data_IF_147451478179
#
_entry.id   IF_147451478179
#
_cell.length_a   1.000
_cell.length_b   1.000
_cell.length_c   1.000
_cell.angle_alpha   90.00
_cell.angle_beta   90.00
_cell.angle_gamma   90.00
#
_symmetry.space_group_name_H-M   'P 1'
#
loop_
_entity.id
_entity.type
_entity.pdbx_description
1 polymer ?
#
# COMPACT_ATOMS: atom_id res chain seq x y z
N UNK A 1 -16.01 -12.72 -16.30
CA UNK A 1 -16.06 -11.99 -15.21
C UNK A 1 -16.71 -11.74 -13.70
N UNK A 2 -15.30 -11.65 -13.02
CA UNK A 2 -15.91 -12.05 -11.80
C UNK A 2 -17.04 -11.26 -10.71
N UNK A 3 -17.75 -11.65 -9.92
CA UNK A 3 -18.45 -10.34 -9.50
C UNK A 3 -17.60 -9.51 -8.60
N UNK A 4 -17.59 -8.15 -8.79
CA UNK A 4 -16.83 -7.16 -8.37
C UNK A 4 -17.60 -6.60 -7.03
N UNK A 5 -17.01 -6.61 -5.63
CA UNK A 5 -18.18 -5.85 -4.55
C UNK A 5 -16.98 -5.29 -3.82
N UNK A 6 -17.12 -3.63 -4.59
CA UNK A 6 -16.00 -2.74 -3.94
C UNK A 6 -16.64 -1.51 -3.33
N UNK A 7 -15.92 -0.67 -2.82
CA UNK A 7 -16.02 0.87 -1.98
C UNK A 7 -14.91 1.37 -2.13
N UNK A 8 -14.71 2.41 -2.08
CA UNK A 8 -13.73 3.41 -2.40
C UNK A 8 -12.36 3.03 -1.58
N UNK A 9 -11.37 2.98 -1.79
CA UNK A 9 -10.39 1.96 -1.43
C UNK A 9 -9.25 2.99 -0.49
N UNK A 10 -8.85 2.23 0.33
CA UNK A 10 -8.23 2.97 1.59
C UNK A 10 -6.90 3.79 1.63
N UNK A 11 -6.01 3.50 -0.06
CA UNK A 11 -5.01 3.99 -0.46
C UNK A 11 -5.48 5.66 -1.30
N UNK A 12 -6.95 5.32 -1.67
CA UNK A 12 -7.53 6.32 -2.41
C UNK A 12 -7.78 7.73 -1.22
N UNK A 13 -8.48 6.99 0.00
CA UNK A 13 -8.60 8.09 0.68
C UNK A 13 -7.24 8.90 1.27
N UNK A 14 -6.27 7.91 1.11
CA UNK A 14 -5.09 8.51 1.82
C UNK A 14 -4.17 9.45 1.18
N UNK A 15 -4.15 8.42 -0.28
CA UNK A 15 -3.93 10.21 -1.32
C UNK A 15 -4.87 11.07 -1.39
N UNK A 16 -6.18 11.47 -1.31
CA UNK A 16 -6.39 12.42 -0.87
C UNK A 16 -5.92 13.24 0.18
N UNK A 17 -5.82 12.88 1.40
CA UNK A 17 -5.37 13.32 2.52
C UNK A 17 -3.79 14.09 2.01
N UNK A 18 -3.06 12.87 1.51
CA UNK A 18 -1.70 13.70 1.37
C UNK A 18 -1.83 14.79 0.09
N UNK A 19 -2.65 14.35 -0.67
CA UNK A 19 -2.82 15.59 -1.61
C UNK A 19 -3.18 16.86 -1.03
N UNK A 20 -4.39 17.12 -0.15
CA UNK A 20 -4.72 18.54 0.57
C UNK A 20 -4.12 18.84 1.71
N UNK A 21 -3.24 17.92 1.78
CA UNK A 21 -1.79 18.38 2.97
C UNK A 21 -1.19 19.02 1.80
N UNK A 22 -0.53 18.62 1.14
CA UNK A 22 0.88 18.93 0.32
C UNK A 22 -0.43 20.97 -0.35
N UNK A 23 -1.02 20.69 -0.79
CA UNK A 23 -1.44 21.61 -1.14
C UNK A 23 -1.73 23.11 -0.31
N UNK A 24 -2.16 22.70 1.21
CA UNK A 24 -1.89 23.78 2.26
C UNK A 24 -0.50 23.90 2.40
N UNK A 25 0.32 23.32 2.20
CA UNK A 25 1.70 23.33 2.87
C UNK A 25 2.44 24.10 1.13
N UNK A 26 2.27 24.05 0.57
CA UNK A 26 2.34 24.85 -0.80
C UNK A 26 1.66 26.65 -0.80
N UNK A 27 0.51 26.64 -0.35
CA UNK A 27 0.16 27.80 -0.07
C UNK A 27 0.68 28.76 1.08
N UNK A 28 1.47 27.54 2.21
CA UNK A 28 1.76 28.53 3.55
C UNK A 28 3.70 29.06 2.88
N UNK A 29 3.88 27.72 2.07
CA UNK A 29 5.58 28.13 1.56
C UNK A 29 5.35 29.28 1.23
N UNK A 30 4.17 29.48 0.40
CA UNK A 30 4.66 31.31 -0.03
C UNK A 30 4.30 32.21 0.43
N UNK A 31 3.56 31.99 1.31
CA UNK A 31 3.61 32.99 2.62
C UNK A 31 4.57 33.64 3.31
N UNK A 32 5.53 32.27 3.96
CA UNK A 32 6.30 32.41 4.79
C UNK A 32 7.62 32.53 3.62
N UNK A 33 7.53 32.13 2.51
CA UNK A 33 8.95 32.88 1.73
C UNK A 33 8.94 34.53 1.38
N UNK A 34 7.57 34.55 0.94
CA UNK A 34 7.35 36.11 1.15
C UNK A 34 7.75 36.94 2.58
N UNK A 35 7.45 36.66 3.89
CA UNK A 35 7.39 37.16 5.31
C UNK A 35 9.30 37.21 4.97
N UNK A 36 10.30 36.10 5.18
CA UNK A 36 11.56 35.92 5.26
C UNK A 36 12.11 37.25 3.95
N UNK A 37 11.62 36.84 2.68
CA UNK A 37 12.29 38.07 1.64
C UNK A 37 11.55 39.09 2.10
N UNK A 38 11.34 40.08 2.91
CA UNK A 38 10.87 41.13 3.63
C UNK A 38 12.02 41.50 4.92
N UNK A 39 11.63 40.08 5.91
CA UNK A 39 12.46 40.22 6.94
C UNK A 39 13.72 40.46 6.24
N UNK A 40 14.80 39.93 5.46
CA UNK A 40 15.79 39.80 5.01
C UNK A 40 16.07 40.80 4.49
N UNK A 41 15.17 41.90 3.40
CA UNK A 41 15.26 42.94 3.43
C UNK A 41 15.49 44.31 4.04
N UNK A 42 14.31 44.10 5.02
CA UNK A 42 14.16 44.79 6.02
C UNK A 42 15.71 44.68 7.17
N UNK A 43 16.24 43.57 7.53
CA UNK A 43 17.35 43.30 7.58
C UNK A 43 18.78 44.08 7.12
N UNK A 44 18.75 44.28 5.75
CA UNK A 44 19.87 44.50 5.11
C UNK A 44 20.03 46.04 5.35
N UNK A 45 18.69 46.95 4.84
CA UNK A 45 18.23 47.58 4.91
C UNK A 45 19.00 48.33 6.66
N UNK A 46 18.46 48.11 7.25
CA UNK A 46 18.67 48.42 8.96
C UNK A 46 20.34 47.98 9.25
N UNK A 47 20.92 47.56 8.75
CA UNK A 47 22.39 46.87 8.81
C UNK A 47 23.33 47.88 8.22
N UNK A 48 23.02 48.60 6.91
CA UNK A 48 23.55 49.68 5.74
C UNK A 48 23.32 50.73 7.02
N UNK A 49 22.23 51.14 7.86
CA UNK A 49 21.41 52.41 8.50
C UNK A 49 22.27 52.43 9.82
N UNK A 50 22.56 51.32 10.21
CA UNK A 50 22.38 50.83 11.91
C UNK A 50 23.17 50.23 12.30
N UNK A 51 23.82 49.01 11.36
CA UNK A 51 24.63 48.07 11.89
C UNK A 51 24.52 47.02 13.22
N UNK A 52 22.89 46.92 13.05
CA UNK A 52 22.19 46.06 13.40
C UNK A 52 22.14 44.53 13.72
N UNK A 53 22.78 43.37 14.21
CA UNK A 53 23.16 42.22 14.41
C UNK A 53 22.07 41.37 14.35
N UNK A 54 20.97 41.77 14.93
CA UNK A 54 19.55 41.03 15.65
C UNK A 54 18.95 40.67 14.10
N UNK A 55 18.69 41.45 13.27
CA UNK A 55 17.80 41.23 11.69
C UNK A 55 18.76 40.02 11.22
N UNK A 56 19.82 40.22 10.49
CA UNK A 56 20.53 39.07 10.19
C UNK A 56 20.26 37.56 10.91
N UNK A 57 20.09 37.47 12.52
CA UNK A 57 19.38 36.53 12.96
C UNK A 57 18.12 36.07 12.59
N UNK A 58 17.25 36.85 12.60
CA UNK A 58 15.93 37.29 12.47
C UNK A 58 15.63 36.27 10.76
N UNK A 59 16.27 36.51 10.06
CA UNK A 59 16.68 36.22 8.45
C UNK A 59 17.34 34.63 8.04
N UNK A 60 18.17 34.42 9.43
CA UNK A 60 18.45 33.44 8.99
C UNK A 60 17.57 32.15 9.59
N UNK A 61 16.48 32.62 10.45
CA UNK A 61 15.65 31.36 11.25
C UNK A 61 14.53 31.53 9.95
N UNK A 62 14.26 32.59 9.82
CA UNK A 62 13.24 32.61 8.46
C UNK A 62 13.83 31.58 7.32
N UNK A 63 14.91 31.74 6.72
CA UNK A 63 15.42 30.55 5.93
C UNK A 63 15.29 29.42 6.51
N UNK A 64 15.74 28.57 7.42
CA UNK A 64 15.49 27.56 8.40
C UNK A 64 14.25 27.11 7.84
N UNK A 65 13.06 27.93 8.59
CA UNK A 65 11.37 27.54 8.17
C UNK A 65 11.12 27.21 6.58
N UNK A 66 11.45 27.98 5.75
CA UNK A 66 11.27 28.01 4.25
C UNK A 66 12.04 26.55 4.18
N UNK A 67 13.34 26.51 4.50
CA UNK A 67 14.24 24.79 3.97
C UNK A 67 13.04 23.35 4.86
N UNK A 68 13.31 23.59 6.52
CA UNK A 68 11.95 22.50 6.36
C UNK A 68 10.67 22.33 5.82
N UNK A 69 10.29 23.75 5.55
CA UNK A 69 8.69 23.43 4.57
C UNK A 69 8.72 23.10 3.40
N UNK A 70 9.98 23.54 2.69
CA UNK A 70 10.39 22.93 1.31
C UNK A 70 10.95 21.28 1.26
N UNK A 71 11.67 21.07 2.18
CA UNK A 71 12.07 19.36 3.18
C UNK A 71 10.76 18.51 2.89
N UNK A 72 9.84 19.18 3.77
CA UNK A 72 8.32 18.89 3.90
C UNK A 72 7.37 18.25 2.61
N UNK A 73 7.42 19.14 1.96
CA UNK A 73 6.78 19.41 0.69
C UNK A 73 7.17 18.19 -0.37
N UNK A 74 8.60 18.07 -0.62
CA UNK A 74 9.39 17.04 -1.23
C UNK A 74 9.18 16.09 -0.90
N UNK A 75 8.89 15.41 0.35
CA UNK A 75 8.62 14.10 1.71
C UNK A 75 7.32 14.07 1.22
N UNK A 76 6.03 14.73 1.01
CA UNK A 76 4.82 14.59 0.86
C UNK A 76 4.32 14.39 -0.49
N UNK A 77 5.33 15.00 -1.58
CA UNK A 77 5.08 14.55 -2.99
C UNK A 77 6.18 13.21 -2.90
N UNK A 78 6.80 12.45 -2.41
CA UNK A 78 7.43 11.34 -2.52
C UNK A 78 6.16 10.36 -2.24
N UNK A 79 5.78 10.40 -0.98
CA UNK A 79 4.44 9.81 -0.32
C UNK A 79 3.13 10.06 -1.54
N UNK A 80 2.86 10.89 -2.07
CA UNK A 80 1.63 10.98 -3.00
C UNK A 80 2.28 10.04 -4.04
N UNK A 81 3.55 9.76 -4.89
CA UNK A 81 3.78 9.28 -5.74
C UNK A 81 3.90 7.79 -5.48
N UNK A 82 4.15 7.37 -4.16
CA UNK A 82 3.88 6.32 -3.76
C UNK A 82 2.57 5.66 -3.54
N UNK A 83 1.79 5.84 -2.57
CA UNK A 83 0.53 5.94 -2.86
C UNK A 83 -0.01 5.95 -4.35
N UNK A 84 0.40 6.63 -5.20
CA UNK A 84 -0.29 6.69 -6.61
C UNK A 84 0.14 5.09 -7.25
N UNK A 85 1.46 4.84 -6.97
CA UNK A 85 2.08 3.21 -7.36
C UNK A 85 1.04 2.35 -7.13
N UNK A 86 0.96 2.37 -5.60
CA UNK A 86 0.60 1.13 -5.14
C UNK A 86 -1.10 0.74 -5.79
N UNK A 87 -2.05 2.42 -5.47
CA UNK A 87 -3.33 2.16 -6.08
C UNK A 87 -3.14 2.06 -7.96
N UNK A 88 -2.45 1.79 -8.69
CA UNK A 88 -1.98 1.70 -10.21
C UNK A 88 -1.73 0.09 -9.85
N UNK A 89 -1.22 -0.39 -9.42
CA UNK A 89 -0.59 -1.86 -8.76
C UNK A 89 -1.92 -2.53 -8.91
N UNK A 90 -2.06 -2.07 -7.51
CA UNK A 90 -4.15 -3.03 -7.37
C UNK A 90 -4.79 -2.93 -8.29
N UNK A 91 -5.28 -1.70 -8.95
CA UNK A 91 -5.88 -1.47 -10.35
C UNK A 91 -5.51 -2.58 -11.47
N UNK A 92 -4.70 -3.05 -11.67
CA UNK A 92 -4.09 -3.73 -12.30
C UNK A 92 -4.36 -4.89 -12.24
N UNK A 93 -4.01 -5.79 -10.65
CA UNK A 93 -3.99 -6.67 -10.25
C UNK A 93 -6.25 -6.83 -10.46
N UNK A 94 -6.59 -5.82 -10.01
CA UNK A 94 -8.15 -6.14 -9.95
C UNK A 94 -8.51 -6.26 -11.56
N UNK A 95 -8.19 -5.65 -12.56
CA UNK A 95 -8.56 -5.39 -13.74
C UNK A 95 -8.53 -6.62 -14.47
N UNK A 96 -7.18 -7.35 -14.12
CA UNK A 96 -6.92 -8.40 -14.44
C UNK A 96 -7.51 -9.88 -14.21
N UNK A 97 -7.94 -9.82 -12.68
CA UNK A 97 -8.45 -11.09 -11.98
C UNK A 97 -10.12 -10.91 -12.54
N UNK A 98 -10.74 -10.04 -12.62
CA UNK A 98 -12.26 -9.22 -12.68
C UNK A 98 -12.38 -10.11 -15.15
N UNK A 99 -11.14 -9.80 -15.31
CA UNK A 99 -11.25 -10.03 -16.91
C UNK A 99 -10.87 -11.43 -16.87
N UNK A 100 -10.20 -12.12 -16.21
CA UNK A 100 -9.61 -13.12 -16.41
C UNK A 100 -11.07 -14.84 -15.40
N UNK A 101 -11.22 -14.05 -14.27
CA UNK A 101 -11.91 -14.90 -13.37
C UNK A 101 -13.46 -15.17 -14.08
N UNK A 102 -14.15 -16.35 -13.89
CA UNK A 102 -15.45 -16.78 -14.32
C UNK A 102 -16.59 -15.60 -13.18
N UNK A 103 -17.89 -15.97 -13.45
CA UNK A 103 -18.62 -15.40 -12.33
C UNK A 103 -19.01 -15.89 -11.29
N UNK A 104 -18.63 -17.59 -11.23
CA UNK A 104 -18.22 -18.35 -9.92
C UNK A 104 -16.93 -17.61 -8.74
N UNK A 105 -16.28 -16.61 -9.29
CA UNK A 105 -15.51 -15.76 -8.44
C UNK A 105 -16.02 -14.64 -7.82
N UNK A 106 -16.00 -14.60 -6.65
CA UNK A 106 -16.08 -13.37 -5.98
C UNK A 106 -15.13 -12.36 -5.39
N UNK A 107 -15.24 -11.39 -5.84
CA UNK A 107 -13.68 -10.75 -5.75
C UNK A 107 -14.31 -9.27 -4.89
N UNK A 108 -13.46 -9.11 -3.99
CA UNK A 108 -13.62 -8.11 -2.74
C UNK A 108 -12.16 -7.82 -2.75
N UNK A 109 -11.91 -5.92 -2.90
CA UNK A 109 -10.62 -4.90 -2.83
C UNK A 109 -10.98 -4.27 -1.84
N UNK A 110 -9.57 -4.41 -1.23
CA UNK A 110 -9.27 -3.73 -0.10
C UNK A 110 -10.27 -3.18 0.56
N UNK A 111 -10.35 -4.98 1.47
CA UNK A 111 -11.20 -4.96 2.60
C UNK A 111 -10.35 -5.02 3.64
N UNK A 112 -10.79 -4.79 4.90
CA UNK A 112 -10.87 -4.89 5.86
C UNK A 112 -11.20 -5.27 6.83
N UNK A 113 -10.84 -6.79 7.16
CA UNK A 113 -11.11 -7.76 8.21
C UNK A 113 -10.92 -7.57 9.82
N UNK A 114 -12.18 -7.60 10.56
CA UNK A 114 -11.80 -7.23 12.09
C UNK A 114 -12.07 -8.49 12.88
N UNK A 115 -11.52 -8.80 13.55
CA UNK A 115 -12.13 -10.17 14.58
C UNK A 115 -11.45 -9.51 15.56
N UNK A 116 -12.64 -8.94 16.89
CA UNK A 116 -11.86 -8.71 18.19
C UNK A 116 -10.88 -7.47 18.12
N UNK A 117 -9.94 -7.75 18.81
CA UNK A 117 -8.76 -6.93 18.61
C UNK A 117 -7.61 -6.92 17.28
N UNK A 118 -7.98 -8.10 16.76
CA UNK A 118 -7.12 -7.97 15.19
C UNK A 118 -7.95 -7.18 14.52
N UNK A 119 -6.78 -6.70 13.89
CA UNK A 119 -7.52 -6.34 11.97
C UNK A 119 -6.58 -6.70 11.05
N UNK A 120 -6.89 -6.78 9.71
CA UNK A 120 -5.92 -7.15 9.16
C UNK A 120 -6.59 -6.23 7.40
N UNK A 121 -5.94 -5.30 6.71
CA UNK A 121 -6.48 -5.02 5.42
C UNK A 121 -5.96 -5.92 4.21
N UNK A 122 -6.52 -6.67 3.33
CA UNK A 122 -6.45 -7.22 2.26
C UNK A 122 -6.62 -7.02 0.49
N UNK A 123 -5.44 -6.37 0.06
CA UNK A 123 -5.98 -5.89 -1.11
C UNK A 123 -6.88 -6.42 -1.75
N UNK A 124 -6.34 -7.86 -2.46
CA UNK A 124 -7.60 -8.74 -2.88
C UNK A 124 -8.02 -9.64 -2.23
N UNK A 125 -9.20 -9.97 -2.08
CA UNK A 125 -9.70 -11.12 -1.70
C UNK A 125 -10.54 -12.18 -2.71
N UNK A 126 -9.84 -13.26 -3.28
CA UNK A 126 -11.37 -13.95 -4.18
C UNK A 126 -11.94 -15.15 -3.73
N UNK A 127 -13.06 -15.23 -3.43
CA UNK A 127 -13.96 -16.17 -2.71
C UNK A 127 -14.56 -17.09 -4.09
N UNK A 128 -14.01 -18.30 -3.91
CA UNK A 128 -14.07 -19.39 -5.25
C UNK A 128 -14.74 -20.69 -5.31
N UNK A 129 -15.05 -21.41 -5.86
CA UNK A 129 -15.50 -22.95 -5.87
C UNK A 129 -14.44 -23.84 -5.44
N UNK A 130 -13.01 -23.29 -5.98
CA UNK A 130 -12.11 -23.74 -5.65
C UNK A 130 -11.44 -23.77 -4.34
N UNK A 131 -11.43 -22.63 -3.45
CA UNK A 131 -10.96 -22.06 -2.27
C UNK A 131 -11.46 -20.49 -2.13
N UNK A 132 -10.57 -20.01 -0.63
CA UNK A 132 -10.27 -18.37 -0.93
C UNK A 132 -8.88 -18.16 -0.92
N UNK A 133 -8.62 -17.43 -1.59
CA UNK A 133 -7.26 -16.63 -2.16
C UNK A 133 -6.72 -15.19 -1.55
N UNK A 134 -5.88 -14.68 -1.23
CA UNK A 134 -5.57 -13.50 -0.26
C UNK A 134 -4.18 -13.39 -1.45
N UNK A 135 -4.38 -11.87 -1.88
CA UNK A 135 -3.37 -11.82 -3.06
C UNK A 135 -3.14 -9.74 -2.00
N UNK A 136 -2.01 -10.21 -1.79
CA UNK A 136 -0.67 -9.01 -1.29
C UNK A 136 -0.31 -8.34 -2.86
N UNK A 137 -0.52 -6.92 -3.05
CA UNK A 137 0.21 -6.28 -4.21
C UNK A 137 1.19 -5.18 -3.98
N UNK A 138 2.60 -5.63 -4.88
CA UNK A 138 3.22 -4.74 -4.34
C UNK A 138 3.75 -4.31 -5.47
N UNK A 139 3.79 -2.80 -5.85
CA UNK A 139 4.53 -1.72 -7.05
C UNK A 139 5.86 -1.40 -6.50
N UNK A 140 6.65 -2.27 -5.90
CA UNK A 140 8.45 -2.09 -5.86
C UNK A 140 8.84 -1.64 -7.03
N UNK A 141 9.94 -1.33 -7.16
CA UNK A 141 11.12 -1.03 -8.74
C UNK A 141 12.72 -1.92 -7.94
N UNK A 142 13.35 -1.94 -8.69
CA UNK A 142 14.51 -3.35 -8.05
C UNK A 142 14.60 -4.41 -8.22
N UNK A 143 15.51 -4.48 -7.16
CA UNK A 143 15.91 -5.89 -6.89
C UNK A 143 15.70 -6.27 -5.47
N UNK A 144 14.47 -7.47 -5.25
CA UNK A 144 14.44 -7.58 -4.06
C UNK A 144 14.75 -8.65 -3.08
N UNK A 145 15.63 -8.72 -2.03
CA UNK A 145 16.14 -9.75 -1.63
C UNK A 145 15.31 -10.16 -0.40
N UNK A 146 15.25 -11.54 0.18
CA UNK A 146 14.57 -11.94 1.57
C UNK A 146 14.20 -13.20 1.82
N UNK A 147 13.76 -13.41 2.54
CA UNK A 147 13.33 -14.81 3.29
C UNK A 147 12.14 -15.19 3.86
N UNK A 148 11.56 -15.66 4.12
CA UNK A 148 9.73 -15.67 3.95
C UNK A 148 10.06 -15.86 6.01
N UNK A 149 10.80 -16.33 6.25
CA UNK A 149 11.11 -15.61 7.57
C UNK A 149 11.44 -14.85 8.50
N UNK A 150 12.28 -13.95 7.68
CA UNK A 150 12.35 -12.52 7.91
C UNK A 150 11.28 -11.72 8.10
N UNK A 151 11.67 -10.36 9.20
CA UNK A 151 11.11 -9.84 9.18
C UNK A 151 10.95 -8.95 8.20
N UNK A 152 11.78 -8.37 7.96
CA UNK A 152 12.18 -7.16 6.47
C UNK A 152 12.77 -7.92 5.51
N UNK A 153 12.87 -7.45 3.82
CA UNK A 153 13.19 -7.75 2.74
C UNK A 153 14.70 -6.28 2.54
N UNK A 154 15.44 -6.50 1.77
CA UNK A 154 16.21 -6.05 1.23
C UNK A 154 15.64 -5.09 0.22
N UNK A 155 15.52 -4.25 -0.33
CA UNK A 155 15.13 -3.51 -1.84
C UNK A 155 16.65 -2.57 -2.26
N UNK A 156 16.88 -3.64 -3.71
CA UNK A 156 18.22 -2.40 -4.37
C UNK A 156 17.38 -1.71 -5.46
N UNK A 157 17.26 -0.36 -5.74
CA UNK A 157 16.14 0.04 -6.62
C UNK A 157 16.91 0.71 -8.03
N UNK A 158 18.39 0.44 -7.81
CA UNK A 158 19.08 1.30 -9.19
C UNK A 158 20.83 0.25 -8.60
N UNK A 159 21.65 0.04 -9.63
CA UNK A 159 22.70 -0.10 -9.47
C UNK A 159 23.60 1.48 -8.72
N UNK A 160 23.99 1.36 -7.58
CA UNK A 160 25.02 2.29 -7.05
C UNK A 160 23.92 2.63 -5.79
N UNK A 161 22.43 2.67 -5.55
CA UNK A 161 21.64 3.51 -4.96
C UNK A 161 22.15 2.08 -3.32
N UNK A 162 21.93 2.53 -2.04
CA UNK A 162 22.18 1.68 -0.60
C UNK A 162 21.09 1.26 -0.66
N UNK A 163 21.19 -0.35 -0.52
CA UNK A 163 20.29 -0.70 -0.35
C UNK A 163 18.89 -0.51 0.97
N UNK A 164 17.91 -0.60 0.85
CA UNK A 164 16.73 0.01 1.55
C UNK A 164 15.87 -1.16 2.44
N UNK A 165 15.68 -1.41 3.60
CA UNK A 165 14.85 -2.20 4.39
C UNK A 165 13.70 -1.73 3.60
N UNK A 166 12.43 -3.10 3.70
CA UNK A 166 11.16 -2.90 3.67
C UNK A 166 10.33 -3.86 4.28
N UNK A 167 9.51 -4.19 4.44
CA UNK A 167 8.49 -4.95 5.46
C UNK A 167 8.36 -6.06 4.49
N UNK A 168 8.48 -7.12 5.01
CA UNK A 168 8.34 -8.44 4.09
C UNK A 168 6.89 -8.97 4.19
N UNK A 169 6.60 -8.85 2.71
CA UNK A 169 5.00 -8.76 2.40
C UNK A 169 4.35 -10.35 3.09
N UNK A 170 5.09 -11.22 2.70
CA UNK A 170 4.74 -12.72 3.14
C UNK A 170 4.14 -12.72 4.47
N UNK A 171 4.96 -11.99 5.31
CA UNK A 171 4.36 -12.26 6.91
C UNK A 171 3.18 -11.36 7.12
N UNK A 172 2.89 -10.24 5.81
CA UNK A 172 1.37 -9.88 5.88
C UNK A 172 0.74 -10.26 5.83
N UNK A 173 0.79 -11.02 4.38
CA UNK A 173 0.08 -12.46 3.57
C UNK A 173 -0.38 -13.53 5.05
N UNK A 174 0.90 -13.88 5.79
CA UNK A 174 0.65 -14.75 6.50
C UNK A 174 -0.60 -14.27 8.14
N UNK A 175 -0.31 -13.12 8.72
CA UNK A 175 -1.59 -12.62 9.25
C UNK A 175 -2.87 -12.03 8.47
N UNK A 176 -2.95 -12.32 7.36
CA UNK A 176 -3.91 -11.97 6.45
C UNK A 176 -5.02 -13.12 6.64
N UNK A 177 -4.33 -14.22 6.52
CA UNK A 177 -4.83 -15.48 6.17
C UNK A 177 -4.94 -15.76 7.57
N UNK A 178 -4.21 -15.76 8.77
CA UNK A 178 -4.84 -15.98 10.35
C UNK A 178 -6.14 -15.47 10.34
N UNK A 179 -6.05 -13.69 10.00
CA UNK A 179 -7.68 -13.20 10.54
C UNK A 179 -8.42 -13.57 9.77
N UNK A 180 -8.67 -14.16 8.69
CA UNK A 180 -9.93 -14.14 8.23
C UNK A 180 -9.95 -16.32 8.35
N UNK A 181 -9.16 -16.73 8.54
CA UNK A 181 -9.95 -17.72 9.42
C UNK A 181 -10.46 -18.10 10.13
N UNK A 182 -9.63 -17.15 11.46
CA UNK A 182 -10.37 -16.77 12.68
C UNK A 182 -11.52 -16.33 12.35
N UNK A 183 -11.86 -15.43 11.71
CA UNK A 183 -13.51 -14.92 11.31
C UNK A 183 -14.55 -16.01 10.84
N UNK A 184 -13.76 -17.31 10.39
CA UNK A 184 -14.66 -18.45 9.72
C UNK A 184 -15.15 -19.29 11.28
N UNK A 185 -13.51 -19.46 11.56
CA UNK A 185 -13.55 -20.42 12.79
C UNK A 185 -14.66 -19.61 13.97
N UNK A 186 -15.22 -18.48 14.29
CA UNK A 186 -15.91 -17.62 15.06
C UNK A 186 -16.99 -17.81 14.46
N UNK A 187 -17.25 -17.77 12.91
CA UNK A 187 -18.60 -18.11 12.77
C UNK A 187 -19.12 -19.49 12.64
N UNK A 188 -18.29 -20.39 12.90
CA UNK A 188 -18.36 -21.49 12.92
C UNK A 188 -18.29 -22.58 11.45
N UNK A 189 -17.67 -21.97 10.41
CA UNK A 189 -17.38 -21.84 8.73
C UNK A 189 -15.73 -22.65 8.97
N UNK A 190 -16.08 -24.00 8.88
CA UNK A 190 -14.57 -24.63 8.30
C UNK A 190 -14.10 -24.56 6.64
N UNK A 191 -12.67 -23.90 6.24
CA UNK A 191 -12.69 -23.72 4.79
C UNK A 191 -11.15 -23.64 4.80
N UNK A 192 -10.82 -24.95 5.16
CA UNK A 192 -9.35 -25.60 4.74
C UNK A 192 -8.81 -24.81 3.45
N UNK A 193 -9.31 -24.62 2.53
CA UNK A 193 -8.94 -24.41 1.23
C UNK A 193 -8.24 -22.82 1.11
N UNK A 194 -7.52 -22.36 1.66
CA UNK A 194 -6.98 -21.17 1.71
C UNK A 194 -5.63 -20.71 1.13
N UNK A 195 -5.24 -20.05 0.17
CA UNK A 195 -4.30 -19.53 -0.21
C UNK A 195 -4.22 -18.43 -0.23
N UNK A 196 -2.57 -17.35 0.05
CA UNK A 196 -2.32 -16.41 0.11
C UNK A 196 -1.22 -16.81 -0.91
N UNK A 197 -0.96 -15.33 -1.70
CA UNK A 197 0.12 -15.02 -2.62
C UNK A 197 0.35 -13.31 -2.19
N UNK A 198 1.78 -13.13 -2.77
CA UNK A 198 2.30 -11.62 -2.88
C UNK A 198 2.17 -11.49 -4.42
N UNK A 199 1.78 -10.59 -5.19
CA UNK A 199 2.26 -10.11 -6.32
C UNK A 199 3.15 -8.92 -6.34
N UNK A 200 3.79 -9.05 -7.20
CA UNK A 200 4.83 -7.72 -7.84
C UNK A 200 4.39 -7.60 -9.36
N UNK A 201 4.04 -5.97 -9.44
CA UNK A 201 2.86 -5.63 -10.37
C UNK A 201 4.00 -4.46 -11.37
N UNK A 202 5.46 -4.22 -10.75
CA UNK A 202 5.87 -3.18 -11.28
C UNK A 202 7.03 -4.32 -12.62
N UNK A 203 6.88 -3.85 -13.86
CA UNK A 203 7.58 -4.84 -14.88
C UNK A 203 9.06 -4.80 -14.43
N UNK A 204 9.73 -3.52 -13.66
CA UNK A 204 11.01 -3.31 -13.38
C UNK A 204 11.35 -3.79 -11.78
N UNK A 205 10.56 -4.67 -11.45
CA UNK A 205 10.84 -5.49 -10.07
C UNK A 205 11.54 -6.73 -10.50
N UNK A 206 12.71 -7.52 -10.20
CA UNK A 206 13.20 -8.56 -9.78
C UNK A 206 13.52 -9.16 -8.70
N UNK A 207 13.35 -10.16 -8.30
CA UNK A 207 13.53 -10.64 -6.55
C UNK A 207 14.55 -12.31 -6.29
N UNK A 208 15.02 -12.25 -5.76
CA UNK A 208 15.71 -13.85 -4.85
C UNK A 208 14.85 -13.08 -3.76
N UNK A 209 13.72 -14.50 -3.47
CA UNK A 209 13.34 -14.49 -2.42
C UNK A 209 12.91 -15.99 -1.81
N UNK A 210 13.39 -16.49 -0.94
CA UNK A 210 13.09 -17.90 -0.23
C UNK A 210 12.01 -18.36 0.06
N UNK A 211 10.65 -18.46 -0.55
CA UNK A 211 9.51 -18.82 -0.33
C UNK A 211 9.52 -19.99 0.84
N UNK A 212 8.10 -19.85 1.57
CA UNK A 212 7.26 -20.87 2.50
C UNK A 212 6.15 -20.77 2.26
N UNK A 213 5.64 -21.14 1.37
CA UNK A 213 4.14 -21.80 0.67
C UNK A 213 3.00 -20.86 0.63
N UNK A 214 3.75 -19.40 0.70
CA UNK A 214 3.34 -18.29 -0.27
C UNK A 214 4.21 -17.71 -1.30
N UNK A 215 3.65 -17.88 -2.45
CA UNK A 215 4.00 -17.85 -3.42
C UNK A 215 4.49 -15.99 -3.68
N UNK A 216 5.25 -15.78 -3.96
CA UNK A 216 6.06 -14.31 -5.02
C UNK A 216 5.52 -14.58 -6.53
N UNK A 217 4.38 -13.82 -7.12
CA UNK A 217 4.29 -14.22 -8.61
C UNK A 217 4.28 -12.65 -9.17
N UNK A 218 4.00 -12.87 -10.70
CA UNK A 218 3.36 -11.72 -11.30
C UNK A 218 1.83 -11.75 -11.12
N UNK A 219 0.91 -10.59 -11.88
CA UNK A 219 -0.34 -10.41 -11.79
C UNK A 219 -0.76 -11.89 -12.58
N UNK A 220 -0.18 -12.27 -14.02
CA UNK A 220 -0.44 -13.40 -14.88
C UNK A 220 -0.50 -14.70 -14.17
N UNK A 221 0.66 -14.56 -13.48
CA UNK A 221 1.15 -15.98 -13.14
C UNK A 221 -0.16 -16.42 -11.33
N UNK A 222 -0.28 -15.08 -10.86
CA UNK A 222 -1.55 -15.41 -9.71
C UNK A 222 -2.82 -15.65 -9.95
N UNK A 223 -3.25 -15.22 -11.20
CA UNK A 223 -4.61 -15.72 -12.04
C UNK A 223 -4.48 -17.08 -12.49
N UNK A 224 -3.11 -17.55 -12.95
CA UNK A 224 -3.13 -19.00 -13.04
C UNK A 224 -3.16 -20.07 -12.28
N UNK A 225 -2.57 -19.45 -10.71
CA UNK A 225 -2.10 -20.34 -9.60
C UNK A 225 -3.89 -20.11 -8.94
N UNK A 226 -4.73 -19.07 -8.96
CA UNK A 226 -6.22 -19.23 -8.73
C UNK A 226 -6.56 -20.86 -9.71
N UNK A 227 -7.07 -19.94 -10.99
CA UNK A 227 -7.31 -21.00 -11.64
C UNK A 227 -7.36 -22.54 -11.68
N UNK A 228 -6.06 -23.04 -11.67
CA UNK A 228 -5.42 -24.33 -11.40
C UNK A 228 -5.29 -24.61 -10.11
N UNK A 229 -5.60 -23.52 -8.91
CA UNK A 229 -5.83 -24.73 -7.20
C UNK A 229 -6.64 -26.09 -7.58
N UNK A 230 -6.15 -27.06 -7.30
CA UNK A 230 -7.33 -28.25 -6.62
C UNK A 230 -7.61 -28.11 -5.15
N UNK A 231 -8.70 -27.40 -4.70
CA UNK A 231 -9.08 -27.87 -3.37
C UNK A 231 -8.96 -29.22 -2.80
N UNK A 232 -9.76 -28.93 -1.22
CA UNK A 232 -9.89 -30.24 -1.18
C UNK A 232 -11.00 -31.27 -1.37
N UNK A 233 -11.68 -30.15 -2.04
CA UNK A 233 -13.44 -30.06 -2.40
C UNK A 233 -13.72 -28.82 -3.08
N UNK A 234 -14.40 -29.09 -4.22
CA UNK A 234 -15.20 -28.17 -4.58
C UNK A 234 -16.10 -27.39 -3.96
N UNK A 235 -16.72 -26.35 -3.42
CA UNK A 235 -17.61 -25.81 -2.80
C UNK A 235 -18.87 -25.07 -3.59
N UNK A 236 -19.88 -25.28 -3.31
CA UNK A 236 -21.26 -25.07 -3.80
C UNK A 236 -21.25 -23.48 -3.46
N UNK A 237 -22.26 -22.62 -4.67
CA UNK A 237 -22.57 -21.10 -4.12
C UNK A 237 -23.35 -21.13 -3.13
N UNK A 238 -23.99 -21.89 -2.52
CA UNK A 238 -25.17 -22.27 -1.21
C UNK A 238 -24.14 -21.93 -0.10
N UNK A 239 -22.76 -22.77 0.17
CA UNK A 239 -21.76 -22.74 0.71
C UNK A 239 -21.09 -21.08 0.71
N UNK A 240 -20.84 -20.53 -0.50
CA UNK A 240 -19.61 -19.36 -0.99
C UNK A 240 -20.68 -18.61 -0.63
N UNK A 241 -22.16 -18.15 -0.88
CA UNK A 241 -22.50 -16.96 -0.50
C UNK A 241 -22.50 -16.67 1.15
N UNK A 242 -22.91 -17.28 2.12
CA UNK A 242 -22.94 -17.00 3.52
C UNK A 242 -21.42 -16.54 3.96
N UNK A 243 -20.01 -16.95 3.12
CA UNK A 243 -18.73 -16.54 3.59
C UNK A 243 -18.46 -15.28 3.21
N UNK A 244 -18.71 -14.88 1.95
CA UNK A 244 -19.00 -13.74 1.07
C UNK A 244 -19.71 -12.99 1.88
N UNK A 245 -20.97 -13.12 2.43
CA UNK A 245 -21.50 -12.02 3.11
C UNK A 245 -20.83 -11.82 4.50
N UNK A 246 -20.33 -12.66 4.89
CA UNK A 246 -19.42 -12.48 6.12
C UNK A 246 -18.89 -11.89 6.01
N UNK A 247 -17.72 -11.77 5.21
CA UNK A 247 -16.48 -11.18 4.99
C UNK A 247 -16.80 -9.70 4.46
N UNK A 248 -17.69 -9.68 3.99
CA UNK A 248 -18.45 -7.77 3.30
C UNK A 248 -18.80 -6.97 5.06
N UNK A 249 -19.68 -7.79 5.76
CA UNK A 249 -20.20 -7.33 6.80
C UNK A 249 -18.58 -7.20 7.99
N UNK A 250 -17.83 -7.76 7.88
CA UNK A 250 -16.49 -7.76 8.19
C UNK A 250 -15.71 -6.45 7.88
N UNK A 251 -15.91 -6.33 7.11
CA UNK A 251 -14.75 -5.23 6.43
C UNK A 251 -15.42 -3.70 6.43
#
# INVERSE_FOLDING_TARGET
>A
MARLLTEETSLTRKRKAVLAETGVLRKLLWIEAGAAGLLVAAGAFRWISSGARGTLLLGAVATLFVIAHVMKLRDNQREAKRVQAGLKGEAEVTRLLDAKLDASHYLLNDCTIKVGRTSAQIDHLVVAPNGIFLLETKNWKGHIEGDAAANQWTQVRAPGEPPAPVHNPITQVRRQLETVNALLQRAGITWPDQRGMVVFTSPRTTWSVAEDGIPVLRPDQAVDAIQRFRGARTYTNAEITPVVNLLMRSS
#
